data_IF_823723003667
#
_entry.id   IF_823723003667
#
_cell.length_a   1.000
_cell.length_b   1.000
_cell.length_c   1.000
_cell.angle_alpha   90.00
_cell.angle_beta   90.00
_cell.angle_gamma   90.00
#
_symmetry.space_group_name_H-M   'P 1'
#
loop_
_entity.id
_entity.type
_entity.pdbx_description
1 polymer ?
#
# COMPACT_ATOMS: atom_id res chain seq x y z
N UNK A 1 5.75 3.75 1.90
CA UNK A 1 6.86 5.12 2.40
C UNK A 1 8.17 5.04 2.92
N UNK A 2 9.37 5.37 2.28
CA UNK A 2 10.77 5.22 2.81
C UNK A 2 10.89 6.76 3.89
N UNK A 3 11.39 6.19 5.36
CA UNK A 3 11.82 7.16 6.28
C UNK A 3 13.83 6.48 6.72
N UNK A 4 13.92 7.46 7.17
CA UNK A 4 14.85 7.06 8.33
C UNK A 4 15.08 5.96 9.21
N UNK A 5 14.27 5.85 9.92
CA UNK A 5 13.91 5.09 11.11
C UNK A 5 12.76 4.43 10.79
N UNK A 6 12.52 3.23 10.87
CA UNK A 6 11.07 2.87 10.78
C UNK A 6 10.50 2.29 12.39
N UNK A 7 11.38 2.39 13.11
CA UNK A 7 11.08 1.62 14.74
C UNK A 7 10.84 3.08 15.47
N UNK A 8 9.58 3.45 15.72
CA UNK A 8 8.70 4.83 16.32
C UNK A 8 8.13 4.19 17.55
N UNK A 9 8.88 4.21 18.53
CA UNK A 9 8.47 3.75 20.01
C UNK A 9 7.30 4.51 20.54
N UNK A 10 6.66 4.16 21.04
CA UNK A 10 5.18 4.68 21.52
C UNK A 10 4.06 5.37 20.29
N UNK A 11 4.44 4.94 19.25
CA UNK A 11 3.48 5.51 17.86
C UNK A 11 2.23 4.78 18.29
N UNK A 12 1.64 3.77 18.79
CA UNK A 12 0.16 3.58 19.28
C UNK A 12 -0.55 3.91 20.19
N UNK A 13 0.64 4.98 21.02
CA UNK A 13 -0.38 6.10 22.24
C UNK A 13 -0.81 7.07 21.62
N UNK A 14 -0.18 7.65 20.24
CA UNK A 14 -0.45 9.24 19.90
C UNK A 14 -1.55 9.25 19.37
N UNK A 15 -2.41 10.04 19.78
CA UNK A 15 -4.06 10.48 18.92
C UNK A 15 -3.61 10.17 17.24
N UNK A 16 -5.15 9.97 16.77
CA UNK A 16 -4.48 9.93 15.15
C UNK A 16 -3.90 11.34 14.43
N UNK A 17 -4.48 12.33 14.97
CA UNK A 17 -3.74 13.13 14.57
C UNK A 17 -2.23 13.43 14.65
N UNK A 18 -2.08 13.32 15.73
CA UNK A 18 -0.50 13.00 16.37
C UNK A 18 0.30 11.92 15.24
N UNK A 19 -0.52 10.96 14.86
CA UNK A 19 0.53 9.56 14.26
C UNK A 19 0.57 10.67 13.03
N UNK A 20 -0.59 11.33 11.99
CA UNK A 20 -0.80 12.09 10.96
C UNK A 20 0.52 12.56 10.75
N UNK A 21 0.56 14.11 11.64
CA UNK A 21 1.63 15.01 11.83
C UNK A 21 3.39 13.96 11.71
N UNK A 22 2.95 13.31 12.40
CA UNK A 22 4.27 12.43 12.68
C UNK A 22 4.63 12.16 11.39
N UNK A 23 3.75 11.20 10.60
CA UNK A 23 4.45 10.56 9.82
C UNK A 23 4.70 11.45 8.41
N UNK A 24 3.90 12.59 8.81
CA UNK A 24 3.91 13.24 7.43
C UNK A 24 5.78 14.43 7.47
N UNK A 25 6.09 14.52 9.18
CA UNK A 25 7.12 15.03 9.06
C UNK A 25 8.20 13.81 8.93
N UNK A 26 7.96 12.60 9.34
CA UNK A 26 9.22 11.48 8.73
C UNK A 26 9.43 10.99 7.43
N UNK A 27 8.59 11.09 7.00
CA UNK A 27 8.07 10.56 5.47
C UNK A 27 8.37 11.81 4.41
N UNK A 28 8.54 13.35 4.88
CA UNK A 28 8.49 14.52 4.52
C UNK A 28 7.45 14.43 3.16
N UNK A 29 6.14 14.26 3.63
CA UNK A 29 5.11 14.58 3.29
C UNK A 29 4.65 15.89 3.24
N UNK A 30 3.42 16.09 1.84
CA UNK A 30 3.41 18.00 1.69
C UNK A 30 1.66 18.03 2.76
N UNK A 31 2.03 19.04 2.86
CA UNK A 31 0.34 19.40 3.61
C UNK A 31 -0.97 19.06 3.33
N UNK A 32 -1.03 18.92 1.87
CA UNK A 32 -2.02 18.14 0.79
C UNK A 32 -2.77 16.96 1.41
N UNK A 33 -0.69 16.28 1.68
CA UNK A 33 -1.35 14.39 2.08
C UNK A 33 -1.72 14.52 3.16
N UNK A 34 -1.61 14.87 4.21
CA UNK A 34 -1.79 14.96 5.73
C UNK A 34 -3.72 16.01 5.26
N UNK A 35 -3.71 16.59 5.00
CA UNK A 35 -5.27 16.78 4.46
C UNK A 35 -6.13 15.91 4.19
N UNK A 36 -5.67 15.03 2.66
CA UNK A 36 -6.20 13.92 2.51
C UNK A 36 -6.38 13.02 3.60
N UNK A 37 -5.35 12.51 4.18
CA UNK A 37 -5.91 11.38 5.91
C UNK A 37 -6.83 11.82 6.22
N UNK A 38 -6.71 13.31 6.71
CA UNK A 38 -7.79 13.90 7.53
C UNK A 38 -9.69 13.85 6.75
N UNK A 39 -9.36 13.63 5.30
CA UNK A 39 -10.46 13.78 4.92
C UNK A 39 -11.53 12.55 4.73
N UNK A 40 -12.72 12.50 5.04
CA UNK A 40 -13.66 11.04 4.56
C UNK A 40 -13.94 10.75 3.90
N UNK A 41 -14.49 9.90 2.82
CA UNK A 41 -15.64 10.52 1.73
C UNK A 41 -14.86 10.51 0.25
N UNK A 42 -14.29 10.79 0.23
CA UNK A 42 -13.69 11.85 -1.20
C UNK A 42 -13.62 11.02 -2.38
N UNK A 43 -13.76 9.76 -2.61
CA UNK A 43 -14.09 9.13 -3.83
C UNK A 43 -15.60 9.64 -3.92
N UNK A 44 -15.84 10.42 -5.15
CA UNK A 44 -16.92 10.86 -5.63
C UNK A 44 -17.76 9.92 -6.69
N UNK A 45 -18.78 10.17 -6.88
CA UNK A 45 -19.66 8.95 -7.21
C UNK A 45 -19.38 8.96 -9.09
N UNK A 46 -19.15 9.68 -9.74
CA UNK A 46 -18.38 10.37 -10.83
C UNK A 46 -16.90 9.13 -11.09
N UNK A 47 -15.99 9.17 -10.05
CA UNK A 47 -15.17 8.38 -10.07
C UNK A 47 -15.50 7.05 -9.29
N UNK A 48 -15.78 6.49 -8.71
CA UNK A 48 -16.30 5.48 -8.31
C UNK A 48 -17.18 4.79 -9.62
N UNK A 49 -17.86 5.46 -10.91
CA UNK A 49 -18.89 4.63 -11.88
C UNK A 49 -17.71 4.23 -12.80
N UNK A 50 -16.34 5.29 -12.97
CA UNK A 50 -15.61 4.81 -13.55
C UNK A 50 -14.63 3.57 -13.25
N UNK A 51 -14.83 2.91 -11.94
CA UNK A 51 -14.01 1.78 -11.46
C UNK A 51 -14.58 1.07 -11.70
N UNK A 52 -16.01 0.97 -11.63
CA UNK A 52 -16.74 -0.27 -11.56
C UNK A 52 -18.08 -0.14 -12.11
N UNK A 53 -18.53 -0.87 -12.64
CA UNK A 53 -20.11 -1.28 -12.88
C UNK A 53 -21.19 -0.36 -11.96
N UNK A 54 -22.46 -0.81 -12.17
CA UNK A 54 -23.39 -0.52 -11.39
C UNK A 54 -22.89 -0.34 -9.90
N UNK A 55 -22.61 1.03 -9.80
CA UNK A 55 -22.02 1.61 -8.72
C UNK A 55 -23.41 2.58 -7.29
N UNK A 56 -23.37 1.48 -6.51
CA UNK A 56 -24.68 2.48 -6.04
C UNK A 56 -24.26 3.70 -4.63
N UNK A 57 -22.59 3.78 -4.52
CA UNK A 57 -21.94 4.53 -3.68
C UNK A 57 -20.85 4.28 -2.80
N UNK A 58 -20.25 4.65 -2.21
CA UNK A 58 -18.66 4.03 -1.83
C UNK A 58 -18.81 3.93 -0.35
N UNK A 59 -18.08 3.19 0.19
CA UNK A 59 -17.22 2.77 1.42
C UNK A 59 -15.77 3.01 1.63
N UNK A 60 -15.99 3.25 2.85
CA UNK A 60 -14.89 4.40 3.59
C UNK A 60 -14.17 3.16 4.61
N UNK A 61 -12.66 2.71 4.29
CA UNK A 61 -11.93 1.97 5.20
C UNK A 61 -11.07 2.69 5.61
N UNK A 62 -10.69 1.58 7.21
CA UNK A 62 -9.74 2.77 8.14
C UNK A 62 -8.17 2.50 7.37
N UNK A 63 -7.23 3.26 7.51
CA UNK A 63 -6.16 3.60 6.88
C UNK A 63 -4.79 3.61 8.54
N UNK A 64 -4.39 1.89 8.51
CA UNK A 64 -3.52 2.03 9.74
C UNK A 64 -1.85 1.75 9.14
N UNK A 65 -1.25 2.10 10.00
CA UNK A 65 0.23 2.03 9.27
C UNK A 65 1.35 1.11 10.84
N UNK A 66 1.75 0.18 9.79
CA UNK A 66 2.86 -0.97 10.43
C UNK A 66 4.10 -0.34 10.35
N UNK A 67 4.86 -0.43 11.42
CA UNK A 67 6.14 -0.20 11.40
C UNK A 67 7.24 -0.92 11.67
N UNK A 68 8.29 -0.44 11.92
CA UNK A 68 9.52 -1.63 12.26
C UNK A 68 9.86 -2.37 10.76
N UNK A 69 9.50 -2.01 9.63
CA UNK A 69 10.09 -2.70 8.76
C UNK A 69 11.79 -1.99 8.15
N UNK A 70 12.16 -3.14 7.93
CA UNK A 70 13.32 -2.74 7.06
C UNK A 70 13.16 -3.67 5.70
N UNK A 71 13.51 -3.78 4.47
CA UNK A 71 13.32 -4.15 3.66
C UNK A 71 14.68 -3.83 2.75
N UNK A 72 15.87 -4.74 2.41
CA UNK A 72 17.45 -5.15 1.99
C UNK A 72 17.93 -3.72 2.26
N UNK A 73 18.00 -3.57 3.96
CA UNK A 73 18.65 -2.35 4.15
C UNK A 73 17.84 -1.34 4.69
N UNK A 74 16.74 -0.75 3.97
CA UNK A 74 16.12 0.25 3.70
C UNK A 74 14.69 0.51 4.59
N UNK A 75 14.55 1.55 5.25
CA UNK A 75 13.10 1.32 6.52
C UNK A 75 11.84 2.50 5.52
N UNK A 76 10.84 1.76 6.03
CA UNK A 76 9.40 2.02 5.56
C UNK A 76 8.80 1.66 6.50
N UNK A 77 7.38 2.82 6.37
CA UNK A 77 6.37 2.66 6.96
C UNK A 77 5.41 2.03 5.53
N UNK A 78 4.55 1.08 6.51
CA UNK A 78 3.98 0.43 5.26
C UNK A 78 2.29 1.27 5.89
N UNK A 79 1.75 1.58 4.57
CA UNK A 79 0.39 1.80 4.77
C UNK A 79 -0.29 0.49 4.66
N UNK A 80 -1.58 0.18 5.40
CA UNK A 80 -2.77 -1.09 5.20
C UNK A 80 -4.10 -0.47 5.47
N UNK A 81 -4.63 -0.48 4.58
CA UNK A 81 -6.18 -0.13 4.80
C UNK A 81 -7.07 -1.72 4.90
N UNK A 82 -7.95 -2.14 5.95
CA UNK A 82 -8.17 -2.54 6.07
C UNK A 82 -9.36 -2.43 7.44
N UNK A 83 -10.20 -3.88 7.66
CA UNK A 83 -11.54 -3.66 8.76
C UNK A 83 -11.52 -4.01 9.75
N UNK A 84 -10.05 -5.22 9.51
CA UNK A 84 -10.17 -6.23 10.77
C UNK A 84 -8.89 -5.82 11.84
N UNK A 85 -9.23 -5.60 13.20
CA UNK A 85 -8.60 -5.51 14.71
C UNK A 85 -7.36 -6.34 14.31
N UNK A 86 -6.26 -6.00 14.91
CA UNK A 86 -4.60 -6.27 15.18
C UNK A 86 -3.91 -6.81 14.12
N UNK A 87 -4.55 -6.81 13.00
CA UNK A 87 -3.11 -7.04 11.65
C UNK A 87 -2.17 -6.05 11.92
N UNK A 88 -1.93 -4.24 11.60
CA UNK A 88 -1.39 -3.67 11.91
C UNK A 88 -0.45 -3.89 12.59
N UNK A 89 -1.21 -4.49 13.87
CA UNK A 89 -0.16 -4.78 15.04
C UNK A 89 0.57 -5.78 15.10
N UNK A 90 0.44 -6.78 14.64
CA UNK A 90 0.56 -7.84 14.23
C UNK A 90 1.85 -8.22 13.50
N UNK A 91 1.66 -6.96 12.49
CA UNK A 91 2.51 -6.60 10.91
C UNK A 91 3.68 -6.13 11.83
N UNK A 92 3.68 -5.26 12.40
CA UNK A 92 4.74 -4.60 13.26
C UNK A 92 5.38 -4.98 14.16
N UNK A 93 5.10 -6.17 14.95
CA UNK A 93 5.83 -6.93 15.73
C UNK A 93 6.16 -7.78 15.34
N UNK A 94 5.94 -8.61 13.98
CA UNK A 94 6.36 -9.52 13.42
C UNK A 94 7.97 -9.07 13.14
N UNK A 95 7.73 -7.22 11.94
CA UNK A 95 8.67 -6.80 11.85
C UNK A 95 9.84 -6.79 12.49
N UNK A 96 9.26 -5.95 13.72
CA UNK A 96 9.98 -5.95 15.10
C UNK A 96 11.12 -7.28 14.76
N UNK A 97 10.53 -7.99 15.15
CA UNK A 97 11.17 -9.53 15.49
C UNK A 97 12.52 -9.31 14.69
N UNK A 98 11.94 -9.16 13.46
CA UNK A 98 13.03 -9.80 12.00
C UNK A 98 13.94 -8.35 11.95
N UNK A 99 14.09 -7.55 12.35
CA UNK A 99 15.11 -6.41 12.71
C UNK A 99 16.19 -6.72 13.06
N UNK A 100 16.37 -7.57 14.26
CA UNK A 100 16.78 -8.65 15.12
C UNK A 100 18.51 -8.77 13.86
N UNK A 101 17.71 -9.24 13.25
CA UNK A 101 18.44 -10.55 11.37
C UNK A 101 18.64 -9.49 10.42
N UNK A 102 18.75 -8.09 10.49
CA UNK A 102 18.34 -7.12 9.33
C UNK A 102 17.51 -7.20 8.78
N UNK A 103 16.19 -7.62 9.31
CA UNK A 103 14.74 -7.07 8.34
C UNK A 103 14.61 -8.40 7.54
N UNK A 104 13.75 -7.68 6.64
CA UNK A 104 13.18 -8.87 5.15
C UNK A 104 14.86 -8.84 4.37
N UNK A 105 14.72 -9.43 3.09
CA UNK A 105 15.32 -9.57 1.58
C UNK A 105 14.30 -9.84 0.72
N UNK A 106 14.51 -9.20 -0.20
CA UNK A 106 13.59 -9.29 -1.71
C UNK A 106 14.34 -9.88 -2.44
N UNK A 107 13.38 -11.14 -3.15
CA UNK A 107 14.00 -11.12 -4.39
C UNK A 107 12.69 -11.22 -5.62
N UNK A 108 13.43 -10.98 -6.49
CA UNK A 108 11.97 -11.06 -7.63
C UNK A 108 12.47 -10.98 -9.21
N UNK A 109 11.56 -11.91 -9.63
CA UNK A 109 11.82 -12.25 -11.18
C UNK A 109 12.02 -10.92 -11.87
N UNK A 110 12.38 -10.48 -13.23
CA UNK A 110 11.91 -9.58 -13.88
C UNK A 110 10.74 -9.10 -13.95
N UNK A 111 10.51 -8.05 -13.95
CA UNK A 111 9.10 -7.66 -14.33
C UNK A 111 8.53 -7.53 -15.25
N UNK A 112 7.97 -8.88 -16.11
CA UNK A 112 7.10 -8.91 -16.73
C UNK A 112 5.73 -9.25 -17.10
N UNK A 113 5.09 -8.14 -17.42
CA UNK A 113 3.74 -8.53 -17.53
C UNK A 113 3.39 -9.14 -18.86
N UNK A 114 2.30 -10.06 -18.00
CA UNK A 114 1.50 -11.15 -19.42
C UNK A 114 0.66 -10.55 -19.95
N UNK A 115 0.42 -10.17 -21.24
CA UNK A 115 -0.79 -9.89 -21.98
C UNK A 115 -1.13 -11.07 -22.84
N UNK A 116 -2.83 -10.76 -23.02
CA UNK A 116 -3.10 -11.62 -23.81
C UNK A 116 -3.79 -10.74 -25.04
N UNK A 117 -3.75 -11.60 -26.48
CA UNK A 117 -4.88 -10.72 -27.21
C UNK A 117 -4.98 -11.95 -28.01
N UNK A 118 -6.43 -11.86 -28.11
CA UNK A 118 -7.17 -13.13 -27.97
C UNK A 118 -7.52 -12.49 -30.17
N UNK A 119 -6.99 -13.33 -30.92
CA UNK A 119 -6.89 -12.95 -32.23
C UNK A 119 -8.00 -13.97 -32.69
N UNK A 120 -9.22 -13.64 -33.56
CA UNK A 120 -10.69 -14.19 -34.18
C UNK A 120 -10.69 -14.05 -35.71
N UNK A 121 -10.86 -15.28 -35.83
CA UNK A 121 -11.30 -15.31 -37.53
C UNK A 121 -9.81 -16.10 -38.25
N UNK A 122 -8.98 -16.48 -37.56
CA UNK A 122 -7.49 -17.08 -38.00
C UNK A 122 -7.66 -18.20 -38.42
N UNK A 123 -7.12 -18.63 -39.86
CA UNK A 123 -7.54 -19.35 -40.75
C UNK A 123 -6.58 -20.51 -40.44
N UNK A 124 -5.14 -19.99 -39.90
CA UNK A 124 -3.75 -20.60 -40.00
C UNK A 124 -3.71 -20.30 -38.68
N UNK A 125 -3.98 -20.87 -37.00
CA UNK A 125 -3.62 -20.19 -35.72
C UNK A 125 -1.78 -20.55 -35.30
N UNK A 126 -1.67 -21.72 -36.16
CA UNK A 126 -0.41 -22.25 -35.80
C UNK A 126 0.97 -21.34 -36.77
N UNK A 127 0.42 -20.99 -37.69
CA UNK A 127 1.62 -19.81 -38.29
C UNK A 127 1.38 -18.79 -38.29
N UNK A 128 0.06 -18.21 -37.74
CA UNK A 128 0.31 -16.97 -37.18
C UNK A 128 0.74 -16.61 -35.45
N UNK A 129 0.91 -17.82 -34.98
CA UNK A 129 1.69 -18.03 -33.61
C UNK A 129 3.59 -17.90 -33.98
N UNK A 130 3.91 -18.39 -35.19
CA UNK A 130 5.01 -18.80 -35.81
C UNK A 130 5.44 -17.26 -36.44
N UNK A 131 5.18 -16.43 -36.64
CA UNK A 131 5.48 -15.11 -37.53
C UNK A 131 5.42 -14.20 -36.55
#
# INVERSE_FOLDING_TARGET
>A
MPIENSRIEGFYKLSVSERRELLAEIAELSEEHVEAWARTGELDEESAERMIENVIGTYSLPIGVATNFVVDGSHYAIPFVLEEPSVVAAASNMAKRCLANGGFKSDNDDPVMIGQIQVVGCEDPQGARDS
#
